data_IF_073044037914
#
_entry.id   IF_073044037914
#
_cell.length_a   1.000
_cell.length_b   1.000
_cell.length_c   1.000
_cell.angle_alpha   90.00
_cell.angle_beta   90.00
_cell.angle_gamma   90.00
#
_symmetry.space_group_name_H-M   'P 1'
#
loop_
_entity.id
_entity.type
_entity.pdbx_description
1 polymer ?
#
# COMPACT_ATOMS: atom_id res chain seq x y z
N UNK A 1 28.44 18.78 9.87
CA UNK A 1 28.38 18.22 8.89
C UNK A 1 26.70 17.52 9.38
N UNK A 2 25.98 17.70 8.39
CA UNK A 2 24.16 17.12 8.83
C UNK A 2 24.39 15.52 8.43
N UNK A 3 23.36 14.47 9.08
CA UNK A 3 23.06 13.33 8.91
C UNK A 3 21.44 13.69 9.23
N UNK A 4 20.61 13.41 8.30
CA UNK A 4 19.16 13.28 7.87
C UNK A 4 18.43 11.77 7.83
N UNK A 5 17.96 11.59 8.62
CA UNK A 5 17.23 10.25 8.30
C UNK A 5 15.59 10.36 8.14
N UNK A 6 15.06 9.93 6.95
CA UNK A 6 13.11 10.05 6.70
C UNK A 6 12.75 8.85 6.16
N UNK A 7 11.38 8.68 6.54
CA UNK A 7 10.33 7.91 5.99
C UNK A 7 9.79 8.21 5.18
N UNK A 8 9.44 7.62 4.02
CA UNK A 8 8.48 7.73 3.14
C UNK A 8 7.93 6.55 2.47
N UNK A 9 6.03 6.40 2.04
CA UNK A 9 5.80 5.66 1.22
C UNK A 9 5.51 6.17 -0.46
N UNK A 10 5.92 4.97 -1.04
CA UNK A 10 5.87 5.06 -2.59
C UNK A 10 3.92 5.51 -3.07
N UNK A 11 4.36 6.16 -3.59
CA UNK A 11 2.38 6.28 -4.34
C UNK A 11 2.11 5.15 -5.28
N UNK A 12 2.66 4.49 -6.00
CA UNK A 12 2.55 3.68 -6.60
C UNK A 12 3.93 2.64 -6.73
N UNK A 13 3.34 1.15 -7.48
CA UNK A 13 4.35 0.59 -7.60
C UNK A 13 5.93 0.79 -8.32
N UNK A 14 7.01 1.67 -8.26
CA UNK A 14 7.98 1.41 -9.02
C UNK A 14 8.67 0.32 -9.91
N UNK A 15 8.38 0.50 -11.39
CA UNK A 15 9.21 -0.90 -12.09
C UNK A 15 10.86 -0.98 -12.08
N UNK A 16 11.39 -2.32 -12.17
CA UNK A 16 12.95 -1.83 -12.06
C UNK A 16 13.94 -1.00 -12.96
N UNK A 17 13.44 -0.63 -13.99
CA UNK A 17 13.90 0.27 -15.39
C UNK A 17 13.27 1.52 -14.55
N UNK A 18 12.73 2.27 -13.75
CA UNK A 18 12.34 3.30 -12.86
C UNK A 18 13.39 3.55 -12.24
N UNK A 19 13.54 2.17 -11.15
CA UNK A 19 14.76 2.16 -9.78
C UNK A 19 16.01 2.20 -10.40
N UNK A 20 15.99 1.67 -11.49
CA UNK A 20 17.51 1.91 -12.13
C UNK A 20 17.70 3.26 -12.55
N UNK A 21 16.89 4.19 -13.17
CA UNK A 21 17.04 5.86 -13.78
C UNK A 21 17.31 6.48 -12.50
N UNK A 22 16.18 5.92 -11.41
CA UNK A 22 15.92 6.82 -9.93
C UNK A 22 17.59 7.06 -9.61
N UNK A 23 18.09 5.51 -8.96
CA UNK A 23 19.51 5.08 -8.28
C UNK A 23 20.45 6.03 -9.23
N UNK A 24 20.42 6.16 -10.53
CA UNK A 24 21.46 6.43 -11.59
C UNK A 24 21.39 7.84 -11.49
N UNK A 25 20.34 8.81 -11.36
CA UNK A 25 20.32 9.78 -11.30
C UNK A 25 20.27 10.75 -9.74
N UNK A 26 20.50 9.78 -8.90
CA UNK A 26 20.08 10.18 -7.81
C UNK A 26 21.97 9.81 -7.35
N UNK A 27 22.72 9.06 -7.45
CA UNK A 27 23.87 8.44 -7.18
C UNK A 27 25.02 9.59 -8.00
N UNK A 28 24.36 9.92 -9.03
CA UNK A 28 24.97 11.40 -10.34
C UNK A 28 25.23 12.63 -9.38
N UNK A 29 24.09 12.79 -8.86
CA UNK A 29 23.53 14.61 -7.98
C UNK A 29 24.59 13.82 -7.17
N UNK A 30 24.16 12.84 -6.30
CA UNK A 30 25.19 13.31 -4.98
C UNK A 30 26.34 13.49 -4.75
N UNK A 31 26.98 12.62 -5.76
CA UNK A 31 28.04 12.67 -6.18
C UNK A 31 28.81 13.87 -6.45
N UNK A 32 28.11 14.35 -7.21
CA UNK A 32 28.79 16.19 -7.55
C UNK A 32 28.19 16.90 -6.50
N UNK A 33 27.29 17.02 -5.38
CA UNK A 33 26.84 17.89 -4.45
C UNK A 33 27.39 16.94 -3.16
N UNK A 34 28.18 16.18 -3.23
CA UNK A 34 29.17 15.79 -2.17
C UNK A 34 28.16 14.85 -1.26
N UNK A 35 26.77 14.60 -1.63
CA UNK A 35 26.25 13.86 -0.38
C UNK A 35 26.57 12.40 -0.58
N UNK A 36 26.21 12.06 1.35
CA UNK A 36 26.39 10.41 0.54
C UNK A 36 25.07 9.86 1.28
N UNK A 37 24.57 8.82 1.04
CA UNK A 37 23.56 8.19 1.89
C UNK A 37 22.93 6.48 1.56
N UNK A 38 21.91 6.49 1.96
CA UNK A 38 21.35 4.90 1.68
C UNK A 38 19.85 5.09 1.36
N UNK A 39 18.91 4.22 0.23
CA UNK A 39 17.74 4.36 0.32
C UNK A 39 17.45 2.65 1.00
N UNK A 40 16.70 2.55 2.00
CA UNK A 40 16.37 0.69 1.76
C UNK A 40 14.94 1.22 1.86
N UNK A 41 14.54 -0.27 1.27
CA UNK A 41 12.81 -0.01 1.08
C UNK A 41 12.10 -1.16 1.70
N UNK A 42 10.96 -1.58 2.10
CA UNK A 42 10.42 -3.17 2.42
C UNK A 42 8.92 -2.77 1.92
N UNK A 43 8.16 -3.57 1.19
CA UNK A 43 7.23 -3.51 0.47
C UNK A 43 7.18 -2.03 -0.16
N UNK A 44 6.09 -1.29 0.10
CA UNK A 44 5.82 0.06 -0.27
C UNK A 44 6.97 1.53 0.30
N UNK A 45 7.26 0.69 1.78
CA UNK A 45 7.94 1.77 2.63
C UNK A 45 9.40 2.13 2.75
N UNK A 46 9.81 3.00 2.35
CA UNK A 46 11.05 3.72 2.28
C UNK A 46 12.14 4.44 3.44
N UNK A 47 12.95 3.91 3.74
CA UNK A 47 13.36 4.72 4.52
C UNK A 47 15.21 5.32 3.96
N UNK A 48 15.22 6.42 3.89
CA UNK A 48 16.01 7.52 3.57
C UNK A 48 17.54 7.63 4.51
N UNK A 49 18.61 7.68 4.17
CA UNK A 49 19.32 8.51 4.65
C UNK A 49 20.18 9.24 3.99
N UNK A 50 20.89 10.80 4.46
CA UNK A 50 21.42 12.02 3.71
C UNK A 50 22.32 12.27 4.43
N UNK A 51 23.63 12.37 4.13
CA UNK A 51 24.85 12.92 4.74
C UNK A 51 25.99 13.84 3.99
N UNK A 52 25.95 14.49 4.54
CA UNK A 52 27.00 16.01 3.97
C UNK A 52 27.02 17.17 4.51
N UNK A 53 26.69 18.23 3.79
CA UNK A 53 26.75 19.57 4.33
C UNK A 53 25.35 19.93 4.43
N UNK A 54 25.15 20.55 5.64
CA UNK A 54 23.64 20.98 6.14
C UNK A 54 22.66 21.84 4.71
N UNK A 55 22.90 22.20 4.42
CA UNK A 55 22.58 23.38 3.55
C UNK A 55 21.76 22.34 2.08
N UNK A 56 22.92 21.09 1.86
CA UNK A 56 23.01 20.71 0.82
C UNK A 56 22.07 19.75 0.85
N UNK A 57 22.31 19.13 2.43
CA UNK A 57 21.35 17.78 2.77
C UNK A 57 19.91 18.31 2.97
N UNK A 58 19.48 19.51 3.54
CA UNK A 58 18.45 20.20 3.26
C UNK A 58 17.50 20.45 2.05
N UNK A 59 18.14 20.58 1.24
CA UNK A 59 18.13 20.97 -0.22
C UNK A 59 17.45 19.43 -1.15
N UNK A 60 18.67 18.22 -0.84
CA UNK A 60 18.15 17.25 -1.39
C UNK A 60 17.16 16.46 -0.76
N UNK A 61 16.71 16.74 0.51
CA UNK A 61 14.84 16.42 1.36
C UNK A 61 14.24 16.77 1.02
N UNK A 62 14.35 18.57 0.49
CA UNK A 62 13.00 19.05 -0.08
C UNK A 62 12.77 18.84 -1.67
N UNK A 63 13.73 18.12 -1.75
CA UNK A 63 13.12 17.41 -3.88
C UNK A 63 12.47 15.65 -3.50
N UNK A 64 13.58 15.39 -2.47
CA UNK A 64 12.60 14.14 -1.75
C UNK A 64 11.05 14.44 -1.60
N UNK A 65 10.72 15.41 -1.20
CA UNK A 65 9.59 15.74 -0.61
C UNK A 65 8.48 16.21 -1.45
N UNK A 66 9.15 16.82 -2.38
CA UNK A 66 8.24 17.56 -3.25
C UNK A 66 8.26 16.16 -4.93
N UNK A 67 8.98 15.31 -4.76
CA UNK A 67 8.81 13.92 -5.45
C UNK A 67 7.19 13.24 -5.56
N UNK A 68 6.82 13.64 -6.36
CA UNK A 68 5.10 13.01 -6.46
C UNK A 68 5.01 10.99 -5.90
N UNK A 69 6.11 11.12 -6.29
CA UNK A 69 6.27 9.46 -6.40
C UNK A 69 6.79 8.93 -4.52
N UNK A 70 6.73 9.83 -3.66
CA UNK A 70 6.58 9.56 -2.47
C UNK A 70 5.55 10.54 -1.88
N UNK A 71 5.02 9.98 -0.60
CA UNK A 71 4.21 10.31 0.28
C UNK A 71 4.25 10.07 1.96
N UNK A 72 3.72 10.36 2.61
CA UNK A 72 3.67 10.17 4.03
C UNK A 72 5.39 10.70 4.55
N UNK A 73 6.11 11.35 3.78
CA UNK A 73 7.29 11.71 4.52
C UNK A 73 7.63 12.62 5.68
N UNK A 74 8.40 11.41 6.23
CA UNK A 74 8.43 11.50 7.67
C UNK A 74 10.14 11.52 7.89
N UNK A 75 10.52 13.12 8.76
CA UNK A 75 11.92 13.02 9.88
C UNK A 75 11.90 12.17 10.72
N UNK A 76 12.75 11.20 10.78
CA UNK A 76 13.11 10.49 12.06
C UNK A 76 14.16 10.95 12.83
N UNK A 77 15.33 11.83 12.22
CA UNK A 77 16.50 12.18 12.84
C UNK A 77 16.64 13.12 11.97
N UNK A 78 17.56 13.99 12.31
CA UNK A 78 17.93 15.20 11.70
C UNK A 78 19.01 15.74 13.00
N UNK A 79 20.56 15.80 12.85
CA UNK A 79 21.02 15.64 13.86
C UNK A 79 22.79 16.12 13.18
N UNK A 80 23.34 16.89 13.71
CA UNK A 80 25.12 17.30 13.56
C UNK A 80 25.46 15.49 13.77
N UNK A 81 26.35 15.57 12.71
CA UNK A 81 27.23 14.70 12.98
C UNK A 81 29.12 14.97 12.19
N UNK A 82 29.70 14.21 13.51
CA UNK A 82 31.22 14.46 13.00
C UNK A 82 31.82 13.68 12.14
N UNK A 83 31.60 12.57 12.03
CA UNK A 83 31.62 11.75 10.92
C UNK A 83 30.50 11.13 9.91
N UNK A 84 30.75 10.91 9.04
CA UNK A 84 29.81 10.21 8.10
C UNK A 84 29.73 8.58 8.64
N UNK A 85 28.57 8.07 8.59
CA UNK A 85 28.08 6.58 9.10
C UNK A 85 27.90 5.99 7.69
N UNK A 86 28.26 6.56 6.38
CA UNK A 86 28.35 6.29 5.09
C UNK A 86 29.09 6.73 4.02
N UNK A 87 30.67 6.49 4.11
CA UNK A 87 31.45 7.60 3.50
C UNK A 87 31.67 7.29 2.01
N UNK A 88 31.10 5.64 1.69
CA UNK A 88 32.03 5.48 0.47
C UNK A 88 30.34 5.75 -0.40
N UNK A 89 29.42 5.49 -0.08
CA UNK A 89 27.60 5.51 -0.49
C UNK A 89 26.82 6.79 -1.22
N UNK A 90 27.53 7.01 -2.36
CA UNK A 90 26.94 8.36 -2.93
C UNK A 90 24.89 8.05 -3.03
N UNK A 91 24.96 6.42 -3.24
CA UNK A 91 23.21 6.48 -3.06
C UNK A 91 23.58 4.49 -2.94
N UNK A 92 23.49 4.05 -1.81
CA UNK A 92 23.15 2.64 -1.49
C UNK A 92 21.93 2.45 -1.78
N UNK A 93 21.37 0.81 -2.25
CA UNK A 93 19.63 0.74 -2.38
C UNK A 93 19.89 -0.44 -1.59
N UNK A 94 19.21 -0.88 -1.05
CA UNK A 94 18.66 -2.12 0.08
C UNK A 94 17.27 -2.65 -0.42
N UNK A 95 16.93 -3.78 -0.89
CA UNK A 95 15.78 -4.11 0.15
C UNK A 95 15.76 -5.34 0.91
N UNK A 96 15.00 -4.91 2.10
CA UNK A 96 14.94 -5.50 3.04
C UNK A 96 14.08 -6.53 3.16
N UNK A 97 13.09 -6.72 2.09
CA UNK A 97 12.04 -7.66 2.57
C UNK A 97 12.85 -8.88 2.68
N UNK A 98 14.03 -9.57 2.22
CA UNK A 98 14.35 -10.88 2.62
C UNK A 98 15.30 -10.72 4.36
N UNK A 99 15.49 -9.70 4.69
CA UNK A 99 16.28 -9.28 6.05
C UNK A 99 15.12 -9.01 6.69
N UNK A 100 14.11 -8.81 7.08
CA UNK A 100 13.12 -8.05 8.05
C UNK A 100 12.91 -8.37 8.91
N UNK A 101 13.15 -9.96 9.07
CA UNK A 101 12.79 -10.83 10.55
C UNK A 101 14.71 -10.73 11.31
N UNK A 102 15.65 -10.21 10.82
CA UNK A 102 16.61 -10.03 11.30
C UNK A 102 17.11 -8.55 11.75
N UNK A 103 15.87 -7.47 11.18
CA UNK A 103 16.50 -5.87 12.17
C UNK A 103 15.18 -5.34 12.92
N UNK A 104 15.43 -5.91 14.16
CA UNK A 104 14.53 -5.66 15.25
C UNK A 104 14.01 -3.73 15.38
N UNK A 105 12.96 -3.61 15.28
CA UNK A 105 12.15 -2.39 15.23
C UNK A 105 11.60 -1.80 13.92
N UNK A 106 12.46 -2.14 12.75
CA UNK A 106 11.95 -1.70 11.46
C UNK A 106 10.52 -1.57 11.19
N UNK A 107 10.00 -2.63 11.13
CA UNK A 107 8.40 -2.74 11.00
C UNK A 107 7.74 -1.88 11.75
N UNK A 108 7.99 -1.80 13.18
CA UNK A 108 7.52 -0.37 13.99
C UNK A 108 7.77 0.99 13.60
N UNK A 109 8.72 1.64 12.68
CA UNK A 109 8.55 3.01 12.05
C UNK A 109 8.08 3.11 11.37
N UNK A 110 7.44 2.24 10.41
CA UNK A 110 6.09 2.64 9.26
C UNK A 110 4.64 2.07 9.83
N UNK A 111 4.21 1.18 11.11
CA UNK A 111 3.34 0.50 12.16
C UNK A 111 2.08 1.84 12.68
N UNK A 112 2.90 3.03 12.94
CA UNK A 112 2.33 3.91 13.88
C UNK A 112 0.90 4.66 13.60
N UNK A 113 0.07 4.41 14.11
CA UNK A 113 -0.94 5.27 14.41
C UNK A 113 -1.07 5.74 15.76
N UNK A 114 0.41 5.80 16.34
CA UNK A 114 0.63 6.79 17.24
C UNK A 114 1.27 7.96 17.22
N UNK A 115 1.01 9.02 17.07
CA UNK A 115 1.70 10.72 17.12
C UNK A 115 3.41 10.22 17.56
N UNK A 116 4.44 9.93 16.69
CA UNK A 116 5.83 9.30 17.03
C UNK A 116 6.23 10.52 18.13
N UNK A 117 6.41 9.97 19.32
CA UNK A 117 7.25 10.34 20.16
C UNK A 117 8.69 10.94 19.43
N UNK A 118 9.21 11.98 18.75
CA UNK A 118 9.83 12.38 18.36
C UNK A 118 11.01 11.88 19.27
N UNK A 119 11.82 11.67 20.48
CA UNK A 119 12.94 10.62 20.88
C UNK A 119 12.59 9.16 20.48
N UNK A 120 11.21 8.74 20.41
CA UNK A 120 11.29 7.32 19.54
C UNK A 120 11.72 7.33 18.50
N UNK A 121 11.19 7.97 17.65
CA UNK A 121 11.84 8.12 16.34
C UNK A 121 13.21 8.34 16.36
N UNK A 122 14.00 8.95 16.85
CA UNK A 122 15.38 9.22 16.94
C UNK A 122 15.88 8.09 17.01
N UNK A 123 15.38 7.50 18.50
CA UNK A 123 16.37 6.10 19.47
C UNK A 123 15.84 5.02 17.96
N UNK A 124 15.05 4.78 17.08
CA UNK A 124 15.01 3.63 16.23
C UNK A 124 15.85 3.98 15.09
N UNK A 125 16.04 4.81 14.46
CA UNK A 125 16.55 5.72 13.39
C UNK A 125 18.33 5.05 14.15
N UNK A 126 18.78 6.17 15.26
CA UNK A 126 20.18 5.72 15.70
C UNK A 126 20.16 3.72 16.23
N UNK A 127 19.18 3.30 16.14
CA UNK A 127 19.51 1.70 16.37
C UNK A 127 19.28 1.22 14.94
N UNK A 128 18.75 1.37 13.83
CA UNK A 128 18.65 1.34 12.65
C UNK A 128 20.21 1.45 11.68
N UNK A 129 20.43 2.64 11.79
CA UNK A 129 21.95 3.27 11.67
C UNK A 129 23.18 2.37 12.59
N UNK A 130 23.28 2.14 13.31
CA UNK A 130 24.57 1.50 13.87
C UNK A 130 23.92 0.06 13.72
N UNK A 131 22.80 -1.01 13.68
CA UNK A 131 22.59 -1.92 12.77
C UNK A 131 23.33 -1.91 11.34
N UNK A 132 22.86 -0.97 10.23
CA UNK A 132 23.89 -1.26 9.21
C UNK A 132 25.05 -0.82 8.85
N UNK A 133 25.64 -0.13 10.02
CA UNK A 133 27.11 0.24 10.65
C UNK A 133 27.62 -1.36 10.44
N UNK A 134 27.01 -2.12 11.09
CA UNK A 134 27.75 -3.11 11.76
C UNK A 134 27.80 -4.28 10.72
N UNK A 135 26.70 -4.06 9.36
CA UNK A 135 26.69 -4.65 8.74
C UNK A 135 26.84 -3.96 7.49
N UNK A 136 27.51 -3.55 6.94
CA UNK A 136 27.61 -3.24 5.49
C UNK A 136 27.36 -3.67 4.74
N UNK A 137 26.52 -2.90 3.40
CA UNK A 137 25.90 -3.33 2.24
C UNK A 137 26.79 -3.16 1.52
N UNK A 138 27.38 -3.99 0.59
CA UNK A 138 28.00 -3.73 -0.75
C UNK A 138 27.62 -2.21 -1.25
N UNK A 139 27.65 -1.18 -2.07
CA UNK A 139 27.05 -0.55 -3.32
C UNK A 139 26.82 -1.61 -4.37
N UNK A 140 25.71 -1.48 -4.76
CA UNK A 140 24.84 -2.32 -5.70
C UNK A 140 25.23 -1.14 -6.86
N UNK A 141 25.51 -1.61 -8.25
CA UNK A 141 25.01 -1.33 -9.15
C UNK A 141 23.75 -0.94 -9.57
N UNK A 142 23.51 -0.55 -11.06
CA UNK A 142 22.34 -0.26 -11.22
C UNK A 142 21.67 -1.78 -11.47
N UNK A 143 22.61 -2.23 -12.17
CA UNK A 143 22.06 -3.97 -12.24
C UNK A 143 21.78 -4.65 -11.27
N UNK A 144 23.07 -4.66 -10.61
CA UNK A 144 22.86 -5.50 -9.23
C UNK A 144 21.46 -5.44 -8.67
N UNK A 145 21.04 -3.70 -8.91
CA UNK A 145 19.83 -3.35 -7.20
C UNK A 145 18.71 -4.13 -8.29
N UNK A 146 18.47 -4.55 -9.59
CA UNK A 146 17.59 -4.99 -10.32
C UNK A 146 17.66 -6.42 -9.37
N UNK A 147 18.75 -6.60 -10.05
CA UNK A 147 19.23 -8.54 -9.75
C UNK A 147 18.95 -8.93 -8.16
N UNK A 148 19.09 -7.74 -7.36
CA UNK A 148 18.88 -7.71 -6.15
C UNK A 148 17.42 -7.67 -5.29
N UNK A 149 16.47 -7.19 -6.06
CA UNK A 149 14.79 -7.18 -5.84
C UNK A 149 14.44 -8.08 -5.83
N UNK A 150 14.10 -8.88 -4.75
CA UNK A 150 13.36 -10.26 -4.02
C UNK A 150 12.73 -10.71 -5.32
N UNK A 151 12.78 -11.88 -6.24
CA UNK A 151 12.30 -12.36 -7.50
C UNK A 151 10.82 -12.36 -7.50
N UNK A 152 10.51 -12.59 -6.33
CA UNK A 152 8.77 -12.36 -5.80
C UNK A 152 8.59 -11.33 -6.18
N UNK A 153 9.52 -10.25 -5.37
CA UNK A 153 8.84 -8.70 -6.07
C UNK A 153 8.72 -8.37 -7.85
N UNK A 154 9.83 -9.06 -8.33
CA UNK A 154 10.19 -8.54 -9.85
C UNK A 154 8.57 -8.88 -10.27
N UNK A 155 8.27 -10.59 -9.79
CA UNK A 155 7.16 -11.30 -10.60
C UNK A 155 6.06 -10.48 -10.25
N UNK A 156 5.71 -10.28 -9.22
CA UNK A 156 4.62 -9.65 -8.99
C UNK A 156 4.41 -8.37 -9.56
N UNK A 157 5.88 -7.30 -9.96
CA UNK A 157 5.58 -6.18 -10.57
C UNK A 157 5.32 -6.19 -12.16
N UNK A 158 6.12 -7.52 -12.90
CA UNK A 158 5.90 -8.11 -14.06
C UNK A 158 4.43 -8.29 -14.18
N UNK A 159 4.02 -8.74 -13.27
CA UNK A 159 2.30 -9.44 -12.98
C UNK A 159 1.33 -7.90 -13.16
N UNK A 160 1.27 -6.97 -12.53
CA UNK A 160 1.16 -5.38 -12.26
C UNK A 160 0.83 -5.28 -13.90
N UNK A 161 2.08 -5.25 -14.03
CA UNK A 161 2.24 -3.92 -15.52
C UNK A 161 1.58 -5.04 -16.75
N UNK A 162 1.73 -6.55 -16.66
CA UNK A 162 1.24 -7.07 -17.58
C UNK A 162 -0.57 -6.89 -17.49
N UNK A 163 -1.42 -6.75 -16.36
CA UNK A 163 -3.15 -6.69 -16.14
C UNK A 163 -2.99 -5.70 -16.51
N UNK A 164 -2.20 -4.40 -16.32
CA UNK A 164 -2.59 -2.82 -16.30
C UNK A 164 -2.55 -2.57 -17.97
N UNK A 165 -1.89 -3.16 -19.17
CA UNK A 165 -1.87 -2.61 -20.31
C UNK A 165 -2.17 -3.98 -20.89
N UNK A 166 -2.85 -5.29 -20.30
CA UNK A 166 -3.15 -6.06 -20.94
C UNK A 166 -4.99 -6.90 -20.44
N UNK A 167 -5.38 -6.20 -19.44
CA UNK A 167 -6.27 -6.40 -18.79
C UNK A 167 -6.06 -7.61 -17.88
N UNK A 168 -7.02 -8.35 -16.74
CA UNK A 168 -6.93 -9.64 -16.23
C UNK A 168 -6.99 -10.72 -17.43
N UNK A 169 -7.42 -10.87 -18.56
CA UNK A 169 -7.51 -11.72 -19.77
C UNK A 169 -6.54 -11.66 -20.53
N UNK A 170 -5.49 -10.70 -20.40
CA UNK A 170 -4.05 -10.99 -20.76
C UNK A 170 -2.78 -11.31 -20.32
N UNK A 171 -3.80 -11.94 -18.99
CA UNK A 171 -2.86 -12.22 -17.18
C UNK A 171 -2.32 -14.01 -17.99
N UNK A 172 -0.86 -14.02 -17.92
CA UNK A 172 0.00 -15.31 -17.70
C UNK A 172 1.05 -15.46 -17.67
N UNK A 173 1.60 -16.71 -16.56
CA UNK A 173 2.51 -16.46 -16.73
C UNK A 173 3.81 -16.18 -17.38
N UNK A 174 4.07 -16.72 -18.60
CA UNK A 174 4.43 -16.64 -19.86
C UNK A 174 5.10 -15.04 -20.01
N UNK A 175 3.67 -14.18 -20.22
CA UNK A 175 3.38 -12.73 -20.18
C UNK A 175 4.46 -12.05 -18.81
N UNK A 176 4.09 -12.30 -17.83
CA UNK A 176 4.61 -12.14 -16.62
C UNK A 176 6.29 -12.19 -16.73
N UNK A 177 7.10 -13.08 -17.17
CA UNK A 177 7.91 -13.94 -16.77
C UNK A 177 9.05 -12.87 -18.15
N UNK A 178 8.03 -12.07 -19.31
CA UNK A 178 8.59 -11.06 -20.44
C UNK A 178 8.95 -10.13 -19.89
N UNK A 179 7.64 -9.63 -19.13
CA UNK A 179 7.75 -8.37 -18.34
C UNK A 179 8.41 -8.10 -17.03
N UNK A 180 8.49 -9.00 -16.01
CA UNK A 180 10.00 -9.27 -15.38
C UNK A 180 11.22 -9.83 -15.34
N UNK A 181 11.58 -9.72 -16.90
CA UNK A 181 12.83 -10.00 -17.14
C UNK A 181 13.11 -11.54 -16.63
N UNK A 182 12.06 -12.33 -16.57
CA UNK A 182 12.20 -13.53 -15.77
C UNK A 182 12.11 -14.71 -16.62
N UNK A 183 12.62 -15.86 -16.47
CA UNK A 183 12.12 -17.07 -17.30
C UNK A 183 10.83 -17.65 -16.60
N UNK A 184 10.01 -18.37 -17.32
CA UNK A 184 9.09 -19.09 -16.90
C UNK A 184 9.10 -20.12 -15.85
N UNK A 185 10.30 -20.53 -16.10
CA UNK A 185 10.83 -21.82 -14.92
C UNK A 185 11.17 -20.85 -13.17
N UNK A 186 11.57 -20.00 -13.49
CA UNK A 186 11.89 -18.43 -12.38
C UNK A 186 10.52 -18.07 -11.89
N UNK A 187 9.70 -18.27 -12.48
CA UNK A 187 8.33 -17.33 -12.00
C UNK A 187 7.28 -18.92 -11.31
N UNK A 188 7.58 -20.14 -11.87
CA UNK A 188 6.97 -21.10 -11.61
C UNK A 188 7.04 -21.54 -10.12
N UNK A 189 8.81 -21.61 -10.14
CA UNK A 189 9.64 -21.92 -8.55
C UNK A 189 9.07 -20.60 -7.89
N UNK A 190 8.73 -20.02 -7.96
CA UNK A 190 8.23 -19.01 -6.87
C UNK A 190 7.22 -18.88 -6.88
N UNK A 191 5.99 -18.78 -7.60
CA UNK A 191 4.60 -19.47 -7.64
C UNK A 191 4.13 -20.56 -8.03
N UNK A 192 3.48 -21.49 -6.77
CA UNK A 192 2.93 -22.91 -6.98
C UNK A 192 1.99 -23.13 -8.13
N UNK A 193 1.03 -21.71 -8.49
CA UNK A 193 0.16 -21.76 -9.57
C UNK A 193 0.38 -20.25 -10.11
N UNK A 194 -0.57 -19.81 -11.51
CA UNK A 194 -0.49 -18.85 -11.72
C UNK A 194 -1.68 -17.95 -10.62
N UNK A 195 -2.77 -18.71 -9.99
CA UNK A 195 -3.72 -18.34 -9.17
C UNK A 195 -2.50 -17.79 -7.74
N UNK A 196 -1.97 -18.12 -7.36
CA UNK A 196 -1.30 -17.99 -6.17
C UNK A 196 0.15 -16.51 -6.49
N UNK A 197 0.32 -16.10 -8.01
CA UNK A 197 1.08 -15.04 -8.25
C UNK A 197 -0.14 -14.36 -8.33
N UNK A 198 -1.45 -14.57 -9.12
CA UNK A 198 -2.57 -13.31 -8.90
C UNK A 198 -2.93 -12.86 -7.86
N UNK A 199 -3.05 -13.71 -7.04
CA UNK A 199 -3.18 -13.38 -5.46
C UNK A 199 -2.03 -12.60 -4.41
N UNK A 200 -0.82 -12.58 -5.17
CA UNK A 200 0.24 -11.96 -4.73
C UNK A 200 0.25 -10.45 -5.08
N UNK A 201 -0.02 -10.28 -6.41
CA UNK A 201 -0.45 -9.23 -7.08
C UNK A 201 -1.89 -8.58 -7.00
N UNK A 202 -2.78 -9.01 -6.58
CA UNK A 202 -3.68 -8.35 -5.86
C UNK A 202 -3.84 -7.53 -4.67
N UNK A 203 -3.21 -8.70 -3.74
CA UNK A 203 -2.97 -8.17 -2.54
C UNK A 203 -1.32 -6.76 -2.02
N UNK A 204 -0.69 -7.06 -3.40
CA UNK A 204 0.29 -6.29 -3.65
C UNK A 204 -0.14 -4.71 -3.60
N UNK A 205 -0.91 -4.95 -4.77
CA UNK A 205 -1.65 -3.91 -5.73
C UNK A 205 -2.58 -3.15 -4.50
N UNK A 206 -3.95 -3.32 -4.31
CA UNK A 206 -4.56 -3.31 -3.37
C UNK A 206 -3.80 -2.47 -2.06
N UNK A 207 -2.54 -3.11 -1.70
CA UNK A 207 -2.14 -2.39 -0.52
C UNK A 207 -1.29 -0.96 -0.94
N UNK A 208 -0.65 -0.97 -2.33
CA UNK A 208 0.26 -0.02 -2.57
C UNK A 208 -1.25 1.26 -2.61
N UNK A 209 -2.47 0.92 -3.04
CA UNK A 209 -3.35 1.92 -3.24
C UNK A 209 -4.09 2.49 -1.99
N UNK A 210 -4.14 1.65 -0.95
CA UNK A 210 -5.19 1.69 0.50
C UNK A 210 -4.21 1.84 1.71
N UNK A 211 -2.37 1.64 1.80
CA UNK A 211 -1.50 2.15 2.46
C UNK A 211 -1.51 3.56 3.10
N UNK A 212 -1.46 4.63 1.55
CA UNK A 212 -1.47 5.82 2.14
C UNK A 212 -2.55 6.86 2.42
N UNK A 213 -3.81 5.95 2.78
CA UNK A 213 -5.10 6.25 2.66
C UNK A 213 -5.28 6.18 4.57
N UNK A 214 -4.89 5.04 4.98
CA UNK A 214 -5.20 4.19 6.32
C UNK A 214 -5.28 5.36 7.18
N UNK A 215 -4.28 6.51 7.56
CA UNK A 215 -4.58 7.49 8.69
C UNK A 215 -5.69 7.87 8.42
N UNK A 216 -6.37 8.24 7.29
CA UNK A 216 -7.97 8.70 7.53
C UNK A 216 -9.07 8.31 8.14
N UNK A 217 -8.92 7.33 8.08
CA UNK A 217 -9.71 6.09 8.83
C UNK A 217 -9.40 7.08 10.12
N UNK A 218 -8.34 6.66 11.31
CA UNK A 218 -8.54 7.44 12.41
C UNK A 218 -8.75 9.16 12.49
N UNK A 219 -8.72 9.93 11.56
CA UNK A 219 -8.73 11.23 11.45
C UNK A 219 -10.16 11.99 10.72
N UNK A 220 -10.81 10.82 10.08
CA UNK A 220 -12.05 11.59 9.42
C UNK A 220 -13.27 10.40 9.36
N UNK A 221 -12.77 8.97 9.97
CA UNK A 221 -13.89 8.26 9.82
C UNK A 221 -13.87 7.01 8.98
N UNK A 222 -14.40 6.00 9.02
CA UNK A 222 -14.22 4.66 8.13
C UNK A 222 -14.65 5.01 7.08
N UNK A 223 -16.12 6.18 6.73
CA UNK A 223 -16.96 6.32 5.55
C UNK A 223 -15.76 7.41 4.92
N UNK A 224 -15.22 8.18 5.19
CA UNK A 224 -14.00 8.90 4.78
C UNK A 224 -13.10 8.13 4.20
N UNK A 225 -12.59 7.34 4.91
CA UNK A 225 -11.85 6.52 4.12
C UNK A 225 -11.88 5.24 2.82
N UNK A 226 -13.22 4.95 3.02
CA UNK A 226 -13.80 3.93 2.06
C UNK A 226 -14.15 4.76 0.65
N UNK A 227 -14.38 6.18 0.97
CA UNK A 227 -14.65 6.95 0.05
C UNK A 227 -13.84 7.34 -0.31
N UNK A 228 -11.72 8.06 0.21
CA UNK A 228 -11.06 8.22 -0.38
C UNK A 228 -10.32 7.10 -1.18
N UNK A 229 -10.87 5.53 -1.02
CA UNK A 229 -10.00 4.15 -1.05
C UNK A 229 -11.40 4.30 -2.76
N UNK A 230 -12.13 4.40 -2.68
CA UNK A 230 -13.14 4.48 -3.95
C UNK A 230 -12.44 5.28 -5.59
N UNK A 231 -12.41 6.55 -4.90
CA UNK A 231 -11.30 7.22 -5.59
C UNK A 231 -10.41 7.43 -6.41
N UNK A 232 -9.67 6.56 -5.43
CA UNK A 232 -8.19 6.13 -5.46
C UNK A 232 -8.20 4.85 -7.04
N UNK A 233 -9.47 3.95 -6.34
CA UNK A 233 -9.91 2.59 -7.10
C UNK A 233 -10.41 3.20 -8.20
N UNK A 234 -11.26 4.42 -8.45
CA UNK A 234 -11.92 4.63 -9.63
C UNK A 234 -11.02 5.04 -10.92
N UNK A 235 -9.45 5.81 -10.14
CA UNK A 235 -8.41 5.90 -10.84
C UNK A 235 -7.43 4.67 -11.38
N UNK A 236 -7.99 3.77 -11.12
CA UNK A 236 -7.04 2.30 -11.52
C UNK A 236 -8.03 1.09 -11.71
N UNK A 237 -8.51 1.08 -13.08
CA UNK A 237 -9.49 0.16 -13.75
C UNK A 237 -9.46 -0.99 -13.95
N UNK A 238 -7.78 -1.30 -14.39
CA UNK A 238 -7.42 -2.45 -13.84
C UNK A 238 -7.73 -3.06 -13.17
N UNK A 239 -7.13 -2.83 -11.44
CA UNK A 239 -7.31 -3.04 -10.08
C UNK A 239 -8.55 -3.54 -9.90
N UNK A 240 -9.28 -2.52 -10.25
CA UNK A 240 -10.58 -2.66 -10.09
C UNK A 240 -11.65 -3.86 -10.31
N UNK A 241 -11.21 -4.53 -11.70
CA UNK A 241 -11.64 -5.32 -12.58
C UNK A 241 -10.89 -6.33 -12.21
N UNK A 242 -9.66 -6.79 -11.72
CA UNK A 242 -8.59 -7.69 -10.75
C UNK A 242 -9.71 -8.17 -9.74
N UNK A 243 -9.67 -7.31 -8.19
CA UNK A 243 -10.44 -7.73 -6.90
C UNK A 243 -12.01 -7.89 -7.71
N UNK A 244 -12.63 -7.66 -8.59
CA UNK A 244 -14.02 -7.90 -8.58
C UNK A 244 -13.85 -9.39 -9.01
N UNK A 245 -13.28 -9.40 -10.26
CA UNK A 245 -12.80 -11.12 -10.34
C UNK A 245 -12.34 -12.35 -9.49
N UNK A 246 -11.18 -11.51 -8.60
CA UNK A 246 -10.98 -12.16 -7.10
C UNK A 246 -12.29 -12.68 -5.89
N UNK A 247 -13.32 -11.46 -5.77
CA UNK A 247 -14.32 -12.12 -5.22
C UNK A 247 -14.93 -12.74 -6.36
N UNK A 248 -15.33 -12.81 -7.50
CA UNK A 248 -16.16 -14.49 -7.58
C UNK A 248 -14.87 -15.50 -7.65
N UNK A 249 -14.05 -15.88 -7.82
CA UNK A 249 -13.08 -16.79 -7.37
C UNK A 249 -13.71 -17.50 -5.91
N UNK A 250 -13.34 -16.27 -4.97
CA UNK A 250 -13.65 -16.15 -3.67
C UNK A 250 -15.13 -16.68 -3.04
N UNK A 251 -16.30 -16.84 -3.72
CA UNK A 251 -17.31 -17.72 -3.65
C UNK A 251 -17.63 -19.11 -3.71
N UNK A 252 -16.63 -19.77 -4.70
CA UNK A 252 -16.28 -20.97 -4.96
C UNK A 252 -15.24 -21.29 -4.23
N UNK A 253 -15.34 -22.18 -3.41
CA UNK A 253 -14.45 -23.19 -2.25
C UNK A 253 -13.58 -23.72 -2.93
N UNK A 254 -14.16 -24.38 -4.07
CA UNK A 254 -13.01 -25.63 -5.09
C UNK A 254 -12.60 -25.02 -5.89
N UNK A 255 -12.25 -23.53 -6.24
CA UNK A 255 -11.48 -23.01 -7.39
C UNK A 255 -10.10 -22.09 -6.58
N UNK A 256 -9.39 -22.79 -7.35
CA UNK A 256 -7.72 -22.46 -6.89
C UNK A 256 -7.49 -21.09 -6.44
N UNK A 257 -7.32 -20.60 -5.45
CA UNK A 257 -6.67 -19.06 -4.67
C UNK A 257 -8.19 -18.75 -4.06
N UNK A 258 -9.43 -19.62 -3.88
CA UNK A 258 -10.61 -18.85 -3.28
C UNK A 258 -10.37 -18.81 -1.61
N UNK A 259 -9.62 -19.65 -1.08
CA UNK A 259 -9.40 -19.39 0.63
C UNK A 259 -8.51 -18.62 0.55
N UNK A 260 -7.71 -17.89 -0.15
CA UNK A 260 -7.05 -16.97 -0.10
C UNK A 260 -7.75 -15.47 -0.39
N UNK A 261 -8.13 -15.32 -1.30
CA UNK A 261 -9.18 -14.10 -1.62
C UNK A 261 -10.09 -14.21 -0.75
N UNK A 262 -10.97 -15.23 0.38
CA UNK A 262 -11.76 -15.03 0.71
C UNK A 262 -11.46 -14.95 2.28
N UNK A 263 -10.32 -15.43 2.64
CA UNK A 263 -9.51 -14.43 3.96
C UNK A 263 -8.93 -13.02 3.54
N UNK A 264 -8.35 -12.67 2.99
CA UNK A 264 -8.13 -11.38 2.54
C UNK A 264 -9.50 -10.09 2.52
N UNK A 265 -10.49 -10.75 2.08
CA UNK A 265 -11.98 -10.12 2.18
C UNK A 265 -12.22 -10.05 3.36
N UNK A 266 -12.63 -11.06 4.11
CA UNK A 266 -12.42 -11.35 5.45
C UNK A 266 -11.49 -10.45 6.71
N UNK A 267 -10.33 -10.47 6.41
CA UNK A 267 -9.39 -9.20 6.89
C UNK A 267 -9.80 -7.57 6.68
N UNK A 268 -10.49 -7.50 5.46
CA UNK A 268 -10.64 -6.11 5.07
C UNK A 268 -12.06 -5.63 5.75
N UNK A 269 -12.79 -6.68 5.67
CA UNK A 269 -14.06 -6.90 6.29
C UNK A 269 -14.08 -6.18 8.44
N UNK A 270 -12.98 -7.01 8.63
CA UNK A 270 -12.55 -6.90 10.15
C UNK A 270 -12.16 -5.26 10.59
N UNK A 271 -11.55 -5.32 9.39
CA UNK A 271 -10.62 -3.66 9.34
C UNK A 271 -11.48 -2.74 9.37
N UNK A 272 -12.58 -2.76 8.55
CA UNK A 272 -13.84 -1.65 8.42
C UNK A 272 -14.80 -1.78 9.44
N UNK A 273 -15.06 -2.85 10.08
CA UNK A 273 -15.92 -3.10 11.45
C UNK A 273 -15.14 -2.11 12.40
N UNK A 274 -13.39 -2.55 13.08
CA UNK A 274 -13.20 -1.96 14.12
C UNK A 274 -12.64 -1.24 13.96
N UNK A 275 -12.50 -0.19 12.43
CA UNK A 275 -12.66 1.19 12.23
C UNK A 275 -14.01 1.89 12.48
N UNK A 276 -14.89 1.32 12.52
CA UNK A 276 -16.61 1.82 12.55
C UNK A 276 -16.54 1.53 14.03
N UNK A 277 -16.00 0.68 14.95
CA UNK A 277 -16.29 0.35 16.07
C UNK A 277 -15.36 1.96 17.08
N UNK A 278 -14.21 2.12 16.48
CA UNK A 278 -13.97 3.27 16.84
C UNK A 278 -14.02 4.94 16.20
N UNK A 279 -15.22 5.04 15.66
CA UNK A 279 -15.84 5.98 15.05
C UNK A 279 -16.91 6.46 16.25
N UNK A 280 -17.61 5.17 16.90
CA UNK A 280 -18.56 4.99 17.68
C UNK A 280 -18.06 5.52 18.89
N UNK A 281 -16.85 5.45 19.17
CA UNK A 281 -16.30 5.67 20.52
C UNK A 281 -15.68 6.75 20.29
N UNK A 282 -15.53 7.21 19.37
CA UNK A 282 -15.21 8.80 19.08
C UNK A 282 -16.28 9.69 18.50
N UNK A 283 -17.78 9.23 19.09
CA UNK A 283 -18.40 10.29 18.28
C UNK A 283 -19.10 10.56 17.14
N UNK A 284 -18.17 10.08 16.27
CA UNK A 284 -18.65 10.24 15.07
C UNK A 284 -19.28 9.40 14.53
N UNK A 285 -19.80 8.23 14.84
CA UNK A 285 -21.23 7.55 14.03
C UNK A 285 -22.01 7.77 16.13
N UNK A 286 -22.92 7.63 15.53
CA UNK A 286 -24.52 7.28 16.65
C UNK A 286 -23.93 6.08 17.88
N UNK A 287 -24.07 6.12 19.22
CA UNK A 287 -24.06 5.05 19.67
C UNK A 287 -24.89 3.70 19.53
N UNK A 288 -26.33 3.73 18.57
CA UNK A 288 -27.01 3.10 18.27
C UNK A 288 -26.13 2.25 17.17
N UNK A 289 -25.01 2.51 16.14
CA UNK A 289 -24.90 1.86 15.21
C UNK A 289 -24.24 0.54 15.65
N UNK A 290 -24.32 -0.63 15.45
CA UNK A 290 -23.57 -1.43 15.64
C UNK A 290 -22.83 -2.12 14.71
N UNK A 291 -21.35 -2.26 14.83
CA UNK A 291 -20.05 -2.57 13.79
C UNK A 291 -20.36 -3.08 13.11
N UNK A 292 -20.74 -4.30 13.44
CA UNK A 292 -20.85 -5.29 12.71
C UNK A 292 -21.97 -5.51 11.63
N UNK A 293 -22.99 -4.73 11.84
CA UNK A 293 -24.39 -4.45 10.24
C UNK A 293 -23.31 -3.41 9.84
N UNK A 294 -23.27 -2.23 10.52
CA UNK A 294 -22.25 -1.08 9.85
C UNK A 294 -21.70 -1.68 8.49
N UNK A 295 -20.50 -2.41 9.25
CA UNK A 295 -19.24 -2.77 8.02
C UNK A 295 -20.04 -3.45 6.86
N UNK A 296 -21.29 -4.56 7.37
CA UNK A 296 -21.65 -5.57 6.63
C UNK A 296 -22.81 -4.40 5.06
N UNK A 297 -23.20 -3.59 5.82
CA UNK A 297 -23.92 -2.71 4.78
C UNK A 297 -23.12 -1.71 4.05
N UNK A 298 -21.57 -0.80 4.43
CA UNK A 298 -20.88 -0.45 3.88
C UNK A 298 -20.57 -0.74 2.87
N UNK A 299 -19.61 -2.25 3.40
CA UNK A 299 -19.34 -3.27 1.93
C UNK A 299 -20.09 -3.80 1.36
N UNK A 300 -20.97 -3.98 0.93
CA UNK A 300 -22.43 -4.65 0.30
C UNK A 300 -22.46 -3.13 -0.43
N UNK A 301 -22.57 -1.88 -0.22
CA UNK A 301 -22.96 -0.40 -1.16
C UNK A 301 -21.43 -0.34 -2.40
N UNK A 302 -20.23 -0.55 -1.24
CA UNK A 302 -18.71 -0.30 -1.61
C UNK A 302 -18.63 -1.43 -2.78
N UNK A 303 -18.84 -2.53 -2.62
CA UNK A 303 -18.68 -3.57 -3.43
C UNK A 303 -19.96 -3.78 -4.71
N UNK A 304 -21.05 -3.37 -3.95
CA UNK A 304 -21.70 -3.27 -5.42
C UNK A 304 -21.34 -2.12 -6.27
N UNK A 305 -21.04 -0.89 -5.67
CA UNK A 305 -21.11 0.13 -6.34
C UNK A 305 -20.36 -0.06 -7.48
N UNK A 306 -18.96 -0.65 -6.87
CA UNK A 306 -17.78 -0.95 -7.85
C UNK A 306 -18.20 -2.02 -8.74
N UNK A 307 -18.95 -3.32 -8.84
CA UNK A 307 -19.03 -4.10 -9.57
C UNK A 307 -20.69 -3.15 -10.66
N UNK A 308 -21.17 -2.15 -10.35
CA UNK A 308 -22.05 -1.80 -11.07
C UNK A 308 -21.42 -0.72 -12.27
N UNK A 309 -20.33 -0.02 -11.56
CA UNK A 309 -19.27 0.98 -12.46
C UNK A 309 -18.86 -0.08 -13.10
N UNK A 310 -18.00 -0.86 -13.47
CA UNK A 310 -17.29 -1.78 -14.12
C UNK A 310 -18.34 -2.23 -15.31
N UNK A 311 -19.62 -2.63 -14.86
CA UNK A 311 -20.55 -2.82 -15.92
C UNK A 311 -21.69 -2.02 -16.96
N UNK A 312 -21.70 -1.04 -16.11
CA UNK A 312 -22.15 0.20 -16.30
C UNK A 312 -21.77 1.30 -17.67
N UNK A 313 -20.20 1.70 -17.01
CA UNK A 313 -19.88 2.54 -17.56
C UNK A 313 -20.51 3.92 -17.41
N UNK A 314 -21.41 4.18 -17.14
CA UNK A 314 -22.17 5.39 -16.59
C UNK A 314 -22.26 5.35 -15.33
N UNK A 315 -21.94 4.82 -14.43
CA UNK A 315 -22.03 5.00 -13.38
C UNK A 315 -21.00 6.02 -12.08
N UNK A 316 -21.21 7.36 -12.33
CA UNK A 316 -20.09 7.81 -11.01
C UNK A 316 -20.32 7.11 -9.32
N UNK A 317 -19.52 6.31 -9.42
CA UNK A 317 -19.43 5.07 -8.49
C UNK A 317 -19.04 6.10 -7.00
N UNK A 318 -18.36 7.31 -7.02
CA UNK A 318 -17.67 8.05 -6.01
C UNK A 318 -19.52 9.30 -5.28
N UNK A 319 -19.88 9.69 -6.40
CA UNK A 319 -20.95 10.44 -6.09
C UNK A 319 -22.70 9.07 -5.58
N UNK A 320 -22.53 8.22 -6.48
CA UNK A 320 -23.46 7.31 -6.03
C UNK A 320 -23.60 6.49 -4.63
N UNK A 321 -22.00 6.55 -3.77
CA UNK A 321 -21.54 5.97 -2.66
C UNK A 321 -21.59 7.23 -1.64
N UNK A 322 -21.38 8.72 -2.03
CA UNK A 322 -21.55 9.21 -1.07
C UNK A 322 -23.19 9.58 -0.24
N UNK A 323 -23.55 9.86 -1.53
CA UNK A 323 -25.69 9.76 -1.34
C UNK A 323 -25.74 8.65 -0.84
N UNK A 324 -25.89 7.16 -0.68
CA UNK A 324 -25.90 6.15 -0.44
C UNK A 324 -25.38 6.16 1.21
N UNK A 325 -24.07 5.90 1.54
CA UNK A 325 -23.61 6.11 2.66
C UNK A 325 -24.07 7.37 3.48
N UNK A 326 -24.36 8.44 3.02
CA UNK A 326 -25.17 9.63 3.72
C UNK A 326 -26.38 9.66 4.25
N UNK A 327 -27.01 8.51 3.76
CA UNK A 327 -28.55 8.02 4.14
C UNK A 327 -28.89 6.84 4.83
N UNK A 328 -27.74 6.29 4.31
CA UNK A 328 -26.97 5.18 5.53
C UNK A 328 -27.37 5.22 6.96
N UNK A 329 -26.11 6.24 6.89
CA UNK A 329 -25.87 7.14 7.94
C UNK A 329 -26.63 7.41 9.28
N UNK A 330 -27.88 7.79 8.69
CA UNK A 330 -29.18 8.99 8.83
C UNK A 330 -29.83 8.09 9.68
N UNK A 331 -30.00 6.58 9.01
CA UNK A 331 -30.60 5.80 9.38
C UNK A 331 -29.82 5.10 10.34
N UNK A 332 -28.35 5.27 10.69
CA UNK A 332 -27.98 4.19 12.31
C UNK A 332 -28.20 5.34 13.57
N UNK A 333 -28.80 6.00 13.10
CA UNK A 333 -29.74 7.29 14.92
C UNK A 333 -31.08 6.80 15.17
N UNK A 334 -31.28 6.03 14.27
CA UNK A 334 -32.87 5.47 14.49
C UNK A 334 -32.94 4.22 14.62
N UNK A 335 -33.72 3.63 15.71
CA UNK A 335 -33.91 2.47 16.44
C UNK A 335 -34.29 1.61 15.38
N UNK A 336 -33.66 0.60 14.96
CA UNK A 336 -34.30 -0.46 14.06
C UNK A 336 -35.69 -0.86 14.67
N UNK A 337 -36.68 -0.84 13.92
CA UNK A 337 -37.93 -1.53 14.21
C UNK A 337 -38.41 -3.21 12.99
N UNK A 338 -37.95 -4.31 13.20
CA UNK A 338 -38.46 -4.79 12.03
C UNK A 338 -39.75 -4.76 11.39
N UNK A 339 -40.01 -4.57 10.15
CA UNK A 339 -41.22 -4.40 10.06
C UNK A 339 -42.12 -5.72 9.57
N UNK A 340 -42.84 -5.85 10.28
CA UNK A 340 -43.84 -6.74 10.87
C UNK A 340 -44.55 -7.47 9.48
N UNK A 341 -44.41 -6.43 8.88
CA UNK A 341 -44.74 -6.55 6.77
C UNK A 341 -43.44 -5.86 6.07
N UNK A 342 -43.44 -6.59 5.08
CA UNK A 342 -43.42 -5.41 4.00
C UNK A 342 -44.40 -5.22 3.03
N UNK A 343 -44.83 -3.70 3.46
CA UNK A 343 -46.27 -3.44 2.80
C UNK A 343 -46.04 -3.01 1.21
N UNK A 344 -45.11 -4.35 0.55
CA UNK A 344 -45.24 -4.74 -0.80
C UNK A 344 -46.38 -5.57 -0.69
N UNK A 345 -47.45 -5.52 -1.52
CA UNK A 345 -48.40 -6.09 -1.87
C UNK A 345 -48.24 -7.43 -2.48
N UNK A 346 -48.54 -8.65 -1.94
CA UNK A 346 -47.81 -9.39 -2.07
C UNK A 346 -49.15 -10.26 -3.26
N UNK A 347 -49.07 -10.04 -4.42
CA UNK A 347 -49.69 -10.06 -5.77
C UNK A 347 -50.32 -11.46 -5.68
N UNK A 348 -51.69 -11.90 -5.16
CA UNK A 348 -52.57 -13.04 -5.28
C UNK A 348 -52.97 -13.57 -3.73
N UNK A 349 -53.27 -12.28 -2.73
CA UNK A 349 -54.29 -12.88 -1.52
C UNK A 349 -54.95 -12.06 -2.16
N UNK A 350 -56.10 -12.74 -2.81
CA UNK A 350 -57.41 -12.46 -2.58
C UNK A 350 -58.15 -13.32 -2.69
#
# INVERSE_FOLDING_TARGET
>A
MRSLVYTSTQTRPITDSELAQILAVGREKNTRLGVTGMLAHKGDNCIGILEGEDAVVHERFAQVRADPRHTNVRVLLDEDVAERSFPDWSMAFQSLDPLVQQVPGFSDLFTSGRPADPAFGASRAKGLLEWFRKHPLAPLTSQQTIDAEAPKTRAINGAIATIHDGGVSGFSVPAVAERSGMTVAQVTELFPSQHALLAATVMRWTRAVSAPLQPLAAEKGTVAYLHALLVAHAEEPALMRLIASSLVVATDPSADGADYYRSAYLEFREVVRASLAADVRAGREPATMDPVRGSQQLLALYDGLRLQSLLTGDTDVVDAFDRAATRMRRGWSEQYEQPTYWDIPVAGTR
#
